data_IF_511418515129
#
_entry.id   IF_511418515129
#
_cell.length_a   1.000
_cell.length_b   1.000
_cell.length_c   1.000
_cell.angle_alpha   90.00
_cell.angle_beta   90.00
_cell.angle_gamma   90.00
#
_symmetry.space_group_name_H-M   'P 1'
#
loop_
_entity.id
_entity.type
_entity.pdbx_description
1 polymer ?
#
# COMPACT_ATOMS: atom_id res chain seq x y z
N UNK A 1 -7.73 35.27 -26.95
CA UNK A 1 -8.77 34.05 -27.21
C UNK A 1 -8.20 32.57 -27.93
N UNK A 2 -7.43 31.99 -27.37
CA UNK A 2 -6.43 31.03 -28.05
C UNK A 2 -6.71 29.96 -26.75
N UNK A 3 -6.14 30.31 -25.53
CA UNK A 3 -6.41 29.27 -24.17
C UNK A 3 -8.06 28.75 -24.34
N UNK A 4 -8.80 29.56 -24.38
CA UNK A 4 -10.37 28.49 -23.84
C UNK A 4 -10.46 27.75 -25.41
N UNK A 5 -9.88 27.78 -26.40
CA UNK A 5 -10.10 26.76 -27.30
C UNK A 5 -8.93 25.59 -26.94
N UNK A 6 -7.74 25.71 -26.75
CA UNK A 6 -6.53 24.15 -25.24
C UNK A 6 -7.46 23.78 -25.01
N UNK A 7 -8.49 24.42 -23.77
CA UNK A 7 -9.15 23.94 -23.17
C UNK A 7 -10.45 22.79 -23.48
N UNK A 8 -10.71 23.46 -24.28
CA UNK A 8 -12.00 22.69 -25.38
C UNK A 8 -11.63 21.09 -25.89
N UNK A 9 -9.99 21.37 -26.39
CA UNK A 9 -9.88 20.18 -27.34
C UNK A 9 -9.38 19.23 -25.71
N UNK A 10 -8.74 19.87 -24.72
CA UNK A 10 -8.36 18.92 -23.61
C UNK A 10 -9.72 18.20 -22.82
N UNK A 11 -10.40 19.06 -22.93
CA UNK A 11 -12.12 18.55 -22.17
C UNK A 11 -12.57 17.86 -23.03
N UNK A 12 -12.67 18.07 -24.55
CA UNK A 12 -13.22 17.29 -25.58
C UNK A 12 -12.81 15.79 -25.57
N UNK A 13 -11.26 15.59 -26.02
CA UNK A 13 -10.38 14.61 -25.51
C UNK A 13 -10.73 13.47 -24.14
N UNK A 14 -10.82 14.08 -23.20
CA UNK A 14 -11.54 13.49 -22.19
C UNK A 14 -12.93 12.71 -22.09
N UNK A 15 -13.89 13.47 -22.55
CA UNK A 15 -15.20 13.04 -22.68
C UNK A 15 -15.36 11.85 -23.55
N UNK A 16 -14.45 11.75 -24.30
CA UNK A 16 -14.30 10.88 -25.51
C UNK A 16 -13.93 9.41 -24.90
N UNK A 17 -12.63 9.60 -24.18
CA UNK A 17 -11.70 8.67 -23.69
C UNK A 17 -12.72 8.07 -22.42
N UNK A 18 -13.44 8.60 -21.91
CA UNK A 18 -14.68 8.13 -20.65
C UNK A 18 -15.77 7.16 -21.54
N UNK A 19 -16.01 7.08 -22.79
CA UNK A 19 -17.19 6.62 -23.80
C UNK A 19 -16.57 5.52 -24.29
N UNK A 20 -14.98 5.34 -24.15
CA UNK A 20 -14.35 4.22 -25.01
C UNK A 20 -13.25 3.00 -23.46
N UNK A 21 -14.14 3.15 -22.68
CA UNK A 21 -14.17 2.56 -21.67
C UNK A 21 -12.62 1.78 -21.30
N UNK A 22 -11.83 3.16 -21.39
CA UNK A 22 -10.11 2.84 -21.80
C UNK A 22 -9.43 3.38 -20.33
N UNK A 23 -10.37 4.23 -19.17
CA UNK A 23 -9.96 4.94 -18.41
C UNK A 23 -10.19 4.16 -17.06
N UNK A 24 -9.78 2.74 -16.94
CA UNK A 24 -9.70 2.84 -15.40
C UNK A 24 -9.59 3.54 -14.94
N UNK A 25 -10.10 4.10 -13.95
CA UNK A 25 -9.60 4.57 -12.55
C UNK A 25 -9.42 3.48 -11.61
N UNK A 26 -8.68 3.55 -11.56
CA UNK A 26 -8.08 2.24 -10.60
C UNK A 26 -8.41 2.58 -8.95
N UNK A 27 -9.06 2.85 -8.65
CA UNK A 27 -9.35 3.01 -7.30
C UNK A 27 -8.65 2.17 -5.91
N UNK A 28 -7.72 3.34 -5.23
CA UNK A 28 -7.23 2.20 -4.65
C UNK A 28 -7.93 1.75 -3.57
N UNK A 29 -8.25 0.44 -3.42
CA UNK A 29 -9.00 -0.39 -2.69
C UNK A 29 -8.18 -0.39 -1.25
N UNK A 30 -8.79 0.41 -0.85
CA UNK A 30 -9.10 0.12 0.67
C UNK A 30 -9.08 -0.85 1.54
N UNK A 31 -8.84 -1.69 1.51
CA UNK A 31 -8.68 -3.08 2.10
C UNK A 31 -8.50 -3.05 3.60
N UNK A 32 -8.67 -3.43 4.32
CA UNK A 32 -8.51 -2.96 5.94
C UNK A 32 -7.13 -3.95 6.08
N UNK A 33 -5.96 -3.48 6.62
CA UNK A 33 -4.65 -4.25 6.88
C UNK A 33 -5.25 -5.86 7.82
N UNK A 34 -4.23 -6.29 7.49
CA UNK A 34 -4.28 -7.60 8.07
C UNK A 34 -2.80 -7.81 9.36
N UNK A 35 -3.81 -8.19 10.68
CA UNK A 35 -3.01 -7.64 12.00
C UNK A 35 -2.50 -9.00 12.36
N UNK A 36 -1.33 -9.31 12.62
CA UNK A 36 -1.02 -10.42 13.63
C UNK A 36 -0.60 -10.34 14.53
N UNK A 37 -0.50 -10.68 15.92
CA UNK A 37 -0.45 -11.14 17.08
C UNK A 37 0.93 -11.17 17.01
N UNK A 38 2.03 -10.60 17.87
CA UNK A 38 2.98 -10.26 18.52
C UNK A 38 2.85 -11.14 19.42
N UNK A 39 3.94 -12.74 19.93
CA UNK A 39 3.47 -13.37 21.08
C UNK A 39 4.07 -12.59 22.54
N UNK A 40 5.07 -11.58 22.81
CA UNK A 40 5.61 -10.85 23.41
C UNK A 40 4.17 -9.67 23.91
N UNK A 41 3.97 -9.61 24.97
CA UNK A 41 2.93 -8.40 25.45
C UNK A 41 4.02 -7.03 25.47
N UNK A 42 3.56 -6.20 25.20
CA UNK A 42 4.91 -4.67 25.73
C UNK A 42 5.85 -4.98 25.26
N UNK A 43 6.34 -5.88 23.69
CA UNK A 43 7.40 -5.77 22.96
C UNK A 43 8.40 -5.07 22.36
N UNK A 44 7.71 -3.45 22.44
CA UNK A 44 8.47 -2.32 21.83
C UNK A 44 9.06 -2.85 20.49
N UNK A 45 8.09 -3.42 19.63
CA UNK A 45 8.43 -3.28 18.33
C UNK A 45 8.34 -2.06 17.39
N UNK A 46 10.14 -1.90 16.72
CA UNK A 46 10.33 -0.33 16.58
C UNK A 46 11.16 -0.68 14.99
N UNK A 47 11.06 -1.74 14.66
CA UNK A 47 12.04 -2.09 12.98
C UNK A 47 11.42 -3.02 12.87
N UNK A 48 11.34 -3.63 11.08
CA UNK A 48 11.26 -4.61 10.81
C UNK A 48 11.89 -4.57 9.24
N UNK A 49 12.01 -5.73 8.65
CA UNK A 49 12.91 -5.97 7.76
C UNK A 49 12.12 -7.66 6.65
N UNK A 50 12.15 -7.49 5.57
CA UNK A 50 11.75 -8.60 4.71
C UNK A 50 13.25 -9.76 4.84
N UNK A 51 13.06 -11.08 5.30
CA UNK A 51 14.66 -12.10 5.30
C UNK A 51 14.53 -12.62 3.79
N UNK A 52 15.69 -13.28 3.22
CA UNK A 52 15.89 -14.03 2.49
C UNK A 52 15.30 -14.91 2.07
N UNK A 53 14.98 -15.65 3.61
CA UNK A 53 14.26 -16.98 3.83
C UNK A 53 12.51 -16.35 3.65
N UNK A 54 11.90 -15.34 3.08
CA UNK A 54 10.88 -14.83 2.94
C UNK A 54 9.93 -14.46 3.98
N UNK A 55 10.65 -14.33 5.42
CA UNK A 55 9.69 -14.01 6.55
C UNK A 55 10.13 -12.40 7.02
N UNK A 56 9.06 -12.15 7.64
CA UNK A 56 9.57 -10.63 7.93
C UNK A 56 10.18 -11.04 9.70
N UNK A 57 11.44 -10.44 9.70
CA UNK A 57 12.21 -9.99 11.44
C UNK A 57 11.93 -8.80 11.62
N UNK A 58 11.91 -8.78 13.19
CA UNK A 58 11.61 -7.46 13.70
C UNK A 58 11.94 -7.51 15.22
N UNK A 59 12.72 -5.86 15.39
CA UNK A 59 12.93 -5.70 16.80
C UNK A 59 11.92 -5.75 18.03
N UNK A 60 12.18 -6.74 18.90
CA UNK A 60 11.65 -5.86 20.18
C UNK A 60 11.70 -5.53 21.12
N UNK A 61 12.41 -4.12 21.14
CA UNK A 61 13.60 -3.67 21.70
C UNK A 61 13.28 -3.54 23.09
N UNK A 62 12.00 -3.67 23.79
CA UNK A 62 11.53 -3.58 25.34
C UNK A 62 12.04 -5.41 26.07
N UNK A 63 11.49 -6.37 24.72
CA UNK A 63 11.84 -7.66 25.82
C UNK A 63 13.35 -7.95 25.01
N UNK A 64 13.89 -7.07 24.18
CA UNK A 64 15.63 -7.42 24.41
C UNK A 64 15.72 -8.66 23.08
N UNK A 65 14.52 -9.02 22.22
CA UNK A 65 14.55 -10.14 21.35
C UNK A 65 14.29 -9.87 20.02
N UNK A 66 14.50 -10.43 18.93
CA UNK A 66 14.57 -10.53 17.42
C UNK A 66 13.90 -11.57 17.75
N UNK A 67 12.62 -11.03 16.80
CA UNK A 67 11.15 -11.65 16.36
C UNK A 67 11.24 -12.11 14.78
N UNK A 68 10.92 -13.06 14.89
CA UNK A 68 10.25 -13.70 13.16
C UNK A 68 9.05 -14.16 12.94
N UNK A 69 8.43 -13.98 11.67
CA UNK A 69 7.16 -13.97 11.68
C UNK A 69 6.71 -14.70 9.83
N UNK A 70 6.35 -15.11 9.97
CA UNK A 70 5.45 -15.27 8.08
C UNK A 70 5.12 -14.81 7.89
N UNK A 71 4.89 -14.54 6.25
CA UNK A 71 3.80 -13.18 5.88
C UNK A 71 2.28 -14.22 5.81
N UNK A 72 2.42 -15.13 6.78
CA UNK A 72 1.20 -15.54 6.88
C UNK A 72 0.62 -15.38 8.40
N UNK A 73 1.41 -14.92 9.48
CA UNK A 73 1.37 -14.68 10.85
C UNK A 73 1.67 -15.63 11.58
N UNK A 74 2.85 -16.65 11.58
CA UNK A 74 3.17 -17.68 11.88
C UNK A 74 4.76 -17.64 12.77
#
# INVERSE_FOLDING_TARGET
MFLQRLRFIVRCGLILCVLSGSLNVVEAQTLPPTEFKIPTAASGVSRIIAGPDGNLWFLETAAHKIGRITPSGQ
#
